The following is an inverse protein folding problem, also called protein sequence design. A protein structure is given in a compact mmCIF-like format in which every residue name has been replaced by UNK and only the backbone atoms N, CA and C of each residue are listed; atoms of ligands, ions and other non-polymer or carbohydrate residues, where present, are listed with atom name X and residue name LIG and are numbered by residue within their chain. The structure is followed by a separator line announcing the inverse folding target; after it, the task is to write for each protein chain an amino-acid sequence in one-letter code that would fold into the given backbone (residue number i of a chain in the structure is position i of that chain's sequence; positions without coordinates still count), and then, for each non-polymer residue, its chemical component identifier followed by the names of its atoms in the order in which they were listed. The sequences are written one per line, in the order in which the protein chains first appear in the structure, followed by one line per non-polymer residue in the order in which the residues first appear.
data_IF_941733818456
#
_entry.id   IF_941733818456
#
_cell.length_a   1.000
_cell.length_b   1.000
_cell.length_c   1.000
_cell.angle_alpha   90.00
_cell.angle_beta   90.00
_cell.angle_gamma   90.00
#
_symmetry.space_group_name_H-M   'P 1'
#
loop_
_entity.id
_entity.type
_entity.pdbx_description
1 polymer ?
#
# COMPACT_ATOMS: atom_id res chain seq x y z
N UNK A 1 21.24 44.62 34.31
CA UNK A 1 20.45 44.78 33.05
C UNK A 1 21.02 43.67 32.32
N UNK A 2 21.79 43.99 31.40
CA UNK A 2 22.46 43.78 30.24
C UNK A 2 22.17 41.62 30.42
N UNK A 3 22.96 40.90 31.72
CA UNK A 3 22.88 39.39 31.68
C UNK A 3 21.81 38.88 31.60
N UNK A 4 20.47 39.56 32.05
CA UNK A 4 19.71 39.19 31.80
C UNK A 4 18.79 38.65 30.29
N UNK A 5 19.28 40.30 29.61
CA UNK A 5 19.27 40.14 27.86
C UNK A 5 19.51 39.04 27.50
N UNK A 6 20.91 38.71 27.72
CA UNK A 6 21.78 37.91 27.18
C UNK A 6 21.29 36.71 27.28
N UNK A 7 20.73 35.84 28.72
CA UNK A 7 20.57 34.63 29.28
C UNK A 7 19.14 34.90 28.01
N UNK A 8 18.15 35.41 28.22
CA UNK A 8 16.97 35.27 27.25
C UNK A 8 17.17 35.02 25.60
N UNK A 9 18.14 36.01 25.32
CA UNK A 9 18.75 35.53 23.76
C UNK A 9 19.72 34.20 23.92
N UNK A 10 19.88 33.41 24.27
CA UNK A 10 20.71 32.38 24.70
C UNK A 10 19.28 31.09 24.59
N UNK A 11 18.62 31.94 25.60
CA UNK A 11 17.16 30.66 25.69
C UNK A 11 16.63 30.60 24.50
N UNK A 12 16.50 31.91 23.65
CA UNK A 12 15.46 31.99 22.35
C UNK A 12 16.29 31.33 21.17
N UNK A 13 17.51 31.66 21.22
CA UNK A 13 18.29 30.81 20.15
C UNK A 13 18.07 29.00 19.67
N UNK A 14 18.49 28.53 21.41
CA UNK A 14 18.46 27.63 22.41
C UNK A 14 17.08 26.59 21.32
N UNK A 15 16.21 27.41 22.04
CA UNK A 15 14.94 27.28 21.98
C UNK A 15 14.29 26.88 20.00
N UNK A 16 14.57 27.51 19.38
CA UNK A 16 14.72 28.03 18.00
C UNK A 16 15.44 27.04 17.33
N UNK A 17 16.83 26.56 18.01
CA UNK A 17 17.50 25.22 16.95
C UNK A 17 16.73 24.01 17.34
N UNK A 18 16.17 23.85 18.95
CA UNK A 18 15.42 22.44 18.80
C UNK A 18 14.05 22.33 17.95
N UNK A 19 13.35 23.75 18.28
CA UNK A 19 12.07 23.52 17.29
C UNK A 19 12.38 23.09 15.94
N UNK A 20 14.02 23.52 15.12
CA UNK A 20 14.35 23.17 13.48
C UNK A 20 14.37 21.83 13.68
N UNK A 21 14.94 20.81 14.99
CA UNK A 21 15.34 19.52 14.87
C UNK A 21 14.34 18.76 13.89
N UNK A 22 14.87 18.15 12.49
CA UNK A 22 13.82 17.64 11.91
C UNK A 22 13.52 16.09 12.80
N UNK A 23 12.29 15.78 12.90
CA UNK A 23 11.77 14.50 13.82
C UNK A 23 12.61 13.26 12.51
N UNK A 24 13.61 12.59 13.32
CA UNK A 24 14.46 11.60 12.50
C UNK A 24 13.36 10.35 12.06
N UNK A 25 12.50 10.11 12.43
CA UNK A 25 11.66 9.37 11.80
C UNK A 25 10.93 9.72 10.44
N UNK A 26 10.75 11.21 10.56
CA UNK A 26 10.10 12.13 8.69
C UNK A 26 11.50 11.64 8.25
N UNK A 27 12.76 11.89 8.13
CA UNK A 27 13.49 11.86 7.88
C UNK A 27 13.81 10.63 6.79
N UNK A 28 13.42 9.49 7.91
CA UNK A 28 13.65 8.09 7.65
C UNK A 28 12.77 7.52 6.70
N UNK A 29 11.43 8.19 7.02
CA UNK A 29 10.20 7.99 6.02
C UNK A 29 10.53 8.34 4.92
N UNK A 30 10.72 9.86 4.52
CA UNK A 30 11.54 10.37 3.36
C UNK A 30 12.22 9.17 2.47
N UNK A 31 13.51 9.05 2.82
CA UNK A 31 14.19 8.34 2.36
C UNK A 31 13.55 6.83 1.80
N UNK A 32 12.93 5.74 2.95
CA UNK A 32 12.10 4.94 2.07
C UNK A 32 11.33 5.59 1.27
N UNK A 33 10.94 6.30 0.77
CA UNK A 33 9.86 7.08 0.03
C UNK A 33 10.75 7.33 -1.09
N UNK A 34 11.58 7.93 -1.37
CA UNK A 34 12.74 8.47 -2.38
C UNK A 34 13.37 7.10 -2.89
N UNK A 35 13.41 6.28 -1.69
CA UNK A 35 14.45 4.82 -2.31
C UNK A 35 13.41 3.81 -3.18
N UNK A 36 11.74 3.69 -2.77
CA UNK A 36 10.73 3.32 -3.09
C UNK A 36 10.71 3.71 -5.26
N UNK A 37 10.60 5.27 -5.17
CA UNK A 37 10.37 5.77 -6.30
C UNK A 37 11.55 5.51 -7.46
N UNK A 38 12.61 5.59 -6.36
CA UNK A 38 13.82 5.52 -7.48
C UNK A 38 13.79 3.57 -8.04
N UNK A 39 13.20 2.93 -7.23
CA UNK A 39 12.65 1.68 -7.70
C UNK A 39 11.39 1.50 -8.61
N UNK A 40 10.77 2.71 -8.82
CA UNK A 40 9.97 2.75 -9.85
C UNK A 40 8.30 2.19 -9.11
N UNK A 41 8.73 1.95 -7.46
CA UNK A 41 7.70 1.42 -6.79
C UNK A 41 6.72 3.26 -6.43
N UNK A 42 5.62 3.59 -6.36
CA UNK A 42 4.77 4.90 -6.31
C UNK A 42 4.64 4.90 -4.77
N UNK A 43 5.35 4.94 -3.93
CA UNK A 43 4.63 5.27 -2.68
C UNK A 43 3.73 6.70 -2.45
N UNK A 44 2.33 6.51 -2.06
CA UNK A 44 1.35 7.23 -1.83
C UNK A 44 0.96 7.20 0.16
N UNK A 45 0.52 8.01 0.70
CA UNK A 45 -0.24 7.95 2.07
C UNK A 45 -1.82 7.63 1.88
N UNK A 46 -2.26 6.50 2.10
CA UNK A 46 -3.78 6.69 1.87
C UNK A 46 -4.22 6.23 3.54
N UNK A 47 -5.60 6.62 3.21
CA UNK A 47 -6.34 6.32 4.39
C UNK A 47 -6.85 4.78 4.14
N UNK A 48 -6.68 3.56 5.34
CA UNK A 48 -6.55 2.18 5.61
C UNK A 48 -7.88 2.12 4.27
N UNK A 49 -8.02 1.15 4.00
CA UNK A 49 -9.41 0.88 2.98
C UNK A 49 -10.16 -0.01 3.98
N UNK A 50 -11.62 0.21 3.92
CA UNK A 50 -12.34 -0.80 4.48
C UNK A 50 -12.41 -2.31 4.70
N UNK A 51 -11.61 -2.91 3.60
CA UNK A 51 -11.87 -4.19 3.59
C UNK A 51 -9.88 -4.84 4.17
N UNK A 52 -9.19 -3.59 5.18
CA UNK A 52 -8.05 -3.86 5.52
C UNK A 52 -8.26 -3.90 7.19
N UNK A 53 -7.95 -4.38 7.79
CA UNK A 53 -7.40 -4.35 9.21
C UNK A 53 -6.27 -3.38 10.02
N UNK A 54 -6.76 -2.04 10.20
CA UNK A 54 -5.70 -0.76 10.77
C UNK A 54 -5.00 -1.50 11.85
N UNK A 55 -4.00 -0.85 12.86
CA UNK A 55 -3.39 -1.09 13.35
C UNK A 55 -3.94 -1.59 15.07
N UNK A 56 -4.88 -1.00 15.08
CA UNK A 56 -5.96 -1.55 16.11
C UNK A 56 -7.03 -2.54 16.21
N UNK A 57 -6.73 -3.67 15.04
CA UNK A 57 -7.24 -4.68 14.90
C UNK A 57 -8.64 -4.39 14.10
N UNK A 58 -9.09 -2.63 13.79
CA UNK A 58 -10.34 -2.10 13.80
C UNK A 58 -9.91 -2.14 12.02
N UNK A 59 -10.95 -2.00 11.37
CA UNK A 59 -11.52 -2.33 9.23
C UNK A 59 -11.15 -0.56 9.67
N UNK A 60 -10.67 -0.56 8.21
CA UNK A 60 -10.39 0.99 7.94
C UNK A 60 -10.25 2.76 8.82
N UNK A 61 -9.57 2.03 9.99
CA UNK A 61 -8.82 2.78 10.22
C UNK A 61 -7.52 3.06 10.56
N UNK A 62 -6.73 4.17 10.57
CA UNK A 62 -5.23 4.42 10.08
C UNK A 62 -5.04 4.98 8.96
N UNK A 63 -3.48 5.22 8.78
CA UNK A 63 -2.95 5.75 7.44
C UNK A 63 -1.83 4.56 6.90
N UNK A 64 -1.89 3.97 5.92
CA UNK A 64 -1.29 3.16 5.11
C UNK A 64 -0.06 3.58 4.12
N UNK A 65 1.01 3.27 3.93
CA UNK A 65 1.37 2.92 2.92
C UNK A 65 0.72 2.13 1.82
N UNK A 66 0.75 3.27 0.57
CA UNK A 66 0.45 2.45 -0.54
C UNK A 66 1.46 2.60 -1.58
N UNK A 67 2.12 1.63 -1.82
CA UNK A 67 3.25 0.96 -2.91
C UNK A 67 2.41 0.76 -4.34
N UNK A 68 2.69 1.37 -5.43
CA UNK A 68 1.95 0.88 -6.77
C UNK A 68 2.88 0.66 -7.48
N UNK A 69 3.22 -0.65 -8.23
CA UNK A 69 3.84 -0.94 -9.64
C UNK A 69 2.94 -1.20 -10.37
N UNK A 70 3.09 -0.43 -11.51
CA UNK A 70 2.67 -0.25 -12.89
C UNK A 70 3.54 -1.39 -14.19
N UNK A 71 2.88 -2.02 -14.45
CA UNK A 71 3.31 -2.89 -15.49
C UNK A 71 3.03 -2.41 -16.96
N UNK A 72 3.52 -2.42 -18.07
CA UNK A 72 3.41 -1.82 -19.19
C UNK A 72 2.06 -3.28 -20.25
N UNK A 73 2.67 -3.90 -20.87
CA UNK A 73 2.13 -5.14 -21.13
C UNK A 73 1.04 -6.00 -20.52
N UNK A 74 0.80 -5.70 -19.44
CA UNK A 74 0.07 -6.85 -18.71
C UNK A 74 -1.21 -6.43 -18.04
N UNK A 75 -2.19 -7.16 -18.13
CA UNK A 75 -3.63 -6.93 -17.71
C UNK A 75 -4.01 -8.07 -16.25
N UNK A 76 -3.70 -7.35 -15.34
CA UNK A 76 -4.45 -8.15 -14.20
C UNK A 76 -5.77 -8.35 -13.36
N UNK A 77 -6.30 -9.12 -13.50
CA UNK A 77 -7.57 -9.20 -12.63
C UNK A 77 -7.98 -8.46 -11.31
N UNK A 78 -8.91 -7.78 -11.52
CA UNK A 78 -9.20 -7.20 -10.29
C UNK A 78 -9.56 -7.50 -8.85
N UNK A 79 -8.51 -7.97 -8.19
CA UNK A 79 -8.43 -8.60 -6.81
C UNK A 79 -8.08 -8.02 -5.91
N UNK A 80 -8.63 -8.07 -4.59
CA UNK A 80 -8.22 -7.78 -3.57
C UNK A 80 -7.47 -9.34 -2.66
N UNK A 81 -6.31 -9.17 -1.74
CA UNK A 81 -5.57 -9.82 -0.85
C UNK A 81 -5.49 -8.93 0.53
N UNK A 82 -6.15 -10.09 1.67
CA UNK A 82 -5.61 -10.02 2.68
C UNK A 82 -4.47 -10.65 3.20
N UNK A 83 -3.89 -10.32 4.20
CA UNK A 83 -2.64 -10.59 4.78
C UNK A 83 -3.59 -11.82 5.93
N UNK A 84 -3.16 -13.29 5.66
CA UNK A 84 -4.10 -13.72 6.89
C UNK A 84 -3.47 -14.70 7.51
N UNK A 85 -2.53 -15.00 8.46
CA UNK A 85 -1.69 -15.74 9.39
C UNK A 85 -0.54 -16.17 7.90
N UNK A 86 0.10 -15.19 7.94
CA UNK A 86 1.29 -15.08 7.08
C UNK A 86 1.17 -15.49 5.38
N UNK A 87 -0.28 -15.93 5.38
CA UNK A 87 -0.61 -16.28 4.02
C UNK A 87 -1.20 -14.77 3.19
N UNK A 88 -1.41 -14.78 1.50
CA UNK A 88 -2.12 -14.41 0.87
C UNK A 88 -3.40 -15.15 0.67
N UNK A 89 -4.82 -14.08 1.10
CA UNK A 89 -6.03 -14.88 0.85
C UNK A 89 -7.02 -13.69 0.14
N UNK A 90 -7.56 -14.43 -0.70
CA UNK A 90 -8.57 -13.10 -1.54
C UNK A 90 -9.70 -12.83 -0.60
N UNK A 91 -10.47 -11.81 -0.93
CA UNK A 91 -11.36 -11.43 -0.64
C UNK A 91 -12.74 -12.00 -0.91
N UNK A 92 -13.14 -13.31 -0.58
CA UNK A 92 -14.57 -13.81 -0.83
C UNK A 92 -15.79 -13.14 -1.81
N UNK A 93 -15.29 -11.70 -0.85
CA UNK A 93 -16.83 -11.04 -0.89
C UNK A 93 -16.84 -9.52 -1.66
N UNK A 94 -15.52 -9.67 -2.21
CA UNK A 94 -15.14 -8.62 -3.21
C UNK A 94 -15.72 -8.98 -4.39
N UNK A 95 -17.27 -7.87 -5.09
CA UNK A 95 -18.07 -7.82 -5.68
C UNK A 95 -17.56 -6.70 -7.05
N UNK A 96 -16.18 -6.92 -8.09
CA UNK A 96 -15.87 -5.57 -8.89
C UNK A 96 -17.09 -5.57 -9.84
N UNK A 97 -18.06 -4.17 -9.17
CA UNK A 97 -18.85 -3.25 -9.24
C UNK A 97 -18.27 -1.98 -10.33
N UNK A 98 -16.97 -2.69 -11.28
CA UNK A 98 -16.56 -1.63 -11.92
C UNK A 98 -17.72 -1.87 -13.48
N UNK A 99 -18.49 -1.10 -13.19
CA UNK A 99 -19.39 -1.14 -15.06
C UNK A 99 -18.26 -0.80 -15.62
N UNK A 100 -18.14 -2.03 -17.22
CA UNK A 100 -17.01 -1.69 -18.22
C UNK A 100 -18.12 -0.53 -19.09
N UNK A 101 -18.11 0.68 -19.12
CA UNK A 101 -18.23 1.90 -19.78
C UNK A 101 -18.39 1.54 -21.73
N UNK A 102 -18.39 0.44 -22.15
CA UNK A 102 -18.47 -0.27 -23.28
C UNK A 102 -19.84 -0.41 -23.45
N UNK A 103 -20.93 -0.25 -23.13
CA UNK A 103 -21.89 -0.64 -23.48
C UNK A 103 -22.75 0.67 -23.56
N UNK A 104 -22.49 1.46 -25.66
CA UNK A 104 -23.31 2.38 -25.87
C UNK A 104 -24.67 2.46 -25.64
N UNK A 105 -24.75 3.38 -24.65
CA UNK A 105 -26.59 3.49 -24.07
C UNK A 105 -26.90 3.81 -25.93
N UNK A 106 -27.82 3.29 -26.22
CA UNK A 106 -28.43 3.15 -27.17
C UNK A 106 -30.04 3.64 -26.61
N UNK A 107 -30.23 4.71 -27.06
CA UNK A 107 -31.48 5.22 -26.63
C UNK A 107 -32.93 4.07 -26.98
N UNK A 108 -33.78 3.70 -25.80
CA UNK A 108 -33.98 2.55 -26.48
C UNK A 108 -35.46 3.40 -26.26
N UNK A 109 -36.01 4.16 -27.13
CA UNK A 109 -37.15 4.55 -27.13
C UNK A 109 -38.50 3.19 -27.73
N UNK A 110 -38.09 2.11 -27.63
CA UNK A 110 -38.86 1.36 -28.02
C UNK A 110 -38.27 -0.53 -27.39
N UNK A 111 -38.47 -0.37 -26.17
CA UNK A 111 -39.17 -1.90 -25.83
C UNK A 111 -38.96 -2.24 -24.52
N UNK A 112 -40.41 -2.70 -24.35
CA UNK A 112 -41.37 -3.07 -22.60
C UNK A 112 -40.89 -4.55 -22.82
N UNK A 113 -39.24 -5.18 -22.19
CA UNK A 113 -39.69 -6.27 -21.36
C UNK A 113 -38.40 -6.57 -20.57
N UNK A 114 -38.51 -7.11 -19.17
CA UNK A 114 -38.02 -6.99 -18.41
C UNK A 114 -36.52 -7.12 -18.51
N UNK A 115 -35.15 -6.11 -18.14
CA UNK A 115 -33.90 -6.68 -18.20
C UNK A 115 -33.85 -6.66 -16.80
N UNK A 116 -33.32 -7.98 -16.58
CA UNK A 116 -32.81 -8.42 -15.26
C UNK A 116 -31.03 -8.13 -15.58
N UNK A 117 -31.17 -6.39 -15.08
CA UNK A 117 -29.34 -6.51 -14.77
C UNK A 117 -29.11 -7.60 -13.78
N UNK A 118 -28.21 -8.67 -14.64
CA UNK A 118 -27.44 -9.35 -13.51
C UNK A 118 -26.29 -8.60 -13.93
N UNK A 119 -25.73 -8.09 -12.95
CA UNK A 119 -24.45 -7.85 -13.05
C UNK A 119 -23.32 -8.54 -13.47
N UNK A 120 -22.57 -8.59 -14.27
CA UNK A 120 -21.69 -9.73 -14.76
C UNK A 120 -20.73 -9.94 -13.24
N UNK A 121 -20.65 -10.38 -12.23
CA UNK A 121 -19.88 -10.76 -11.46
C UNK A 121 -18.56 -11.16 -11.99
N UNK A 122 -17.60 -10.57 -12.02
CA UNK A 122 -16.57 -10.91 -12.52
C UNK A 122 -15.65 -11.86 -11.36
N UNK A 123 -15.66 -12.70 -11.51
CA UNK A 123 -15.63 -13.67 -10.71
C UNK A 123 -13.91 -13.47 -9.88
N UNK A 124 -13.70 -13.84 -8.53
CA UNK A 124 -12.61 -13.45 -7.82
C UNK A 124 -11.51 -14.12 -8.31
N UNK A 125 -10.50 -13.64 -8.69
CA UNK A 125 -9.44 -14.47 -9.12
C UNK A 125 -8.59 -15.03 -7.96
N UNK A 126 -8.68 -16.40 -7.39
CA UNK A 126 -7.85 -17.02 -6.77
C UNK A 126 -6.35 -17.51 -6.67
N UNK A 127 -6.02 -16.74 -7.67
CA UNK A 127 -4.45 -17.22 -8.02
C UNK A 127 -3.34 -16.85 -7.36
N UNK A 128 -3.64 -16.21 -6.15
CA UNK A 128 -2.67 -15.78 -4.91
C UNK A 128 -2.97 -16.84 -3.63
N UNK A 129 -4.00 -17.51 -3.62
CA UNK A 129 -5.03 -17.87 -2.28
C UNK A 129 -3.73 -18.81 -1.92
N UNK A 130 -3.61 -19.36 -0.87
CA UNK A 130 -2.48 -19.33 0.22
C UNK A 130 -1.02 -19.60 -0.54
N UNK A 131 -0.79 -18.75 -1.03
CA UNK A 131 0.73 -17.90 -0.74
C UNK A 131 1.41 -17.41 -0.10
N UNK A 132 2.41 -18.09 0.70
CA UNK A 132 3.16 -17.70 1.83
C UNK A 132 3.49 -16.02 1.39
N UNK A 133 3.80 -15.00 2.27
CA UNK A 133 4.11 -13.71 2.02
C UNK A 133 6.02 -13.94 2.59
N UNK A 134 6.68 -14.18 1.42
CA UNK A 134 7.79 -15.12 0.94
C UNK A 134 9.11 -13.09 1.18
N UNK A 135 8.53 -12.33 1.98
CA UNK A 135 8.88 -11.17 2.02
C UNK A 135 10.18 -11.11 3.09
N UNK A 136 11.11 -10.51 3.23
CA UNK A 136 12.05 -10.01 4.53
C UNK A 136 10.95 -10.03 5.97
N UNK A 137 11.68 -10.58 7.03
CA UNK A 137 11.30 -10.65 8.43
C UNK A 137 10.73 -9.24 8.38
N UNK A 138 12.37 -8.16 8.17
CA UNK A 138 11.75 -6.75 8.53
C UNK A 138 10.43 -5.65 8.15
N UNK A 139 9.52 -6.41 6.61
CA UNK A 139 8.86 -6.00 5.29
C UNK A 139 7.36 -6.31 6.27
N UNK A 140 7.62 -8.26 6.21
CA UNK A 140 6.65 -8.95 6.68
C UNK A 140 5.10 -8.54 7.43
N UNK A 141 5.64 -8.06 8.70
CA UNK A 141 4.78 -8.29 9.46
C UNK A 141 4.03 -6.65 9.55
N UNK A 142 4.70 -5.49 8.75
CA UNK A 142 3.97 -4.61 8.61
C UNK A 142 2.85 -4.51 7.37
N UNK A 143 2.87 -5.31 6.48
CA UNK A 143 2.15 -6.38 4.77
C UNK A 143 0.86 -6.21 5.53
N UNK A 144 -0.59 -5.34 5.17
CA UNK A 144 -1.79 -5.74 5.59
C UNK A 144 -2.29 -6.11 4.15
N UNK A 145 -2.41 -5.92 3.16
CA UNK A 145 -3.15 -6.49 1.82
C UNK A 145 -2.26 -6.41 0.25
N UNK A 146 -2.57 -6.69 -0.52
CA UNK A 146 -2.21 -6.44 -2.23
C UNK A 146 -3.83 -6.14 -2.58
N UNK A 147 -3.72 -4.87 -3.60
CA UNK A 147 -4.89 -4.94 -4.69
C UNK A 147 -4.01 -5.25 -6.13
N UNK A 148 -4.76 -5.87 -6.93
CA UNK A 148 -4.44 -5.75 -9.02
C UNK A 148 -5.79 -4.87 -9.04
N UNK A 149 -5.18 -4.39 -10.11
CA UNK A 149 -6.22 -3.76 -11.01
C UNK A 149 -5.23 -3.43 -12.40
N UNK A 150 -6.33 -4.18 -13.24
CA UNK A 150 -5.57 -3.70 -14.68
C UNK A 150 -4.06 -3.90 -14.59
N UNK A 151 -3.47 -2.96 -15.00
CA UNK A 151 -1.99 -3.31 -15.66
C UNK A 151 -1.49 -2.80 -13.65
N UNK A 152 -2.15 -2.40 -12.84
CA UNK A 152 -1.09 -2.06 -11.65
C UNK A 152 -1.76 -3.58 -10.34
N UNK A 153 -0.32 -3.45 -9.71
CA UNK A 153 -0.25 -4.45 -7.71
C UNK A 153 0.44 -3.21 -7.23
N UNK A 154 -0.89 -3.66 -6.35
CA UNK A 154 -0.44 -2.23 -5.40
C UNK A 154 -0.39 -2.92 -3.73
N UNK A 155 0.86 -2.53 -2.97
CA UNK A 155 0.95 -3.05 -1.90
C UNK A 155 0.17 -2.50 -0.79
N UNK A 156 -0.41 -2.50 0.42
CA UNK A 156 -0.51 -1.64 1.78
C UNK A 156 0.08 -2.20 2.56
N UNK A 157 0.80 -1.39 3.03
CA UNK A 157 1.79 -1.67 4.91
C UNK A 157 1.69 -0.40 5.57
N UNK A 158 1.98 -0.97 6.72
CA UNK A 158 2.71 0.26 7.80
C UNK A 158 3.94 0.42 7.73
N UNK A 159 3.90 1.54 6.33
CA UNK A 159 5.57 2.10 6.10
C UNK A 159 6.17 3.03 7.16
N UNK A 160 5.61 3.78 8.17
CA UNK A 160 5.60 4.69 9.25
C UNK A 160 6.10 3.37 10.50
N UNK A 161 5.40 2.13 10.61
CA UNK A 161 5.83 1.08 11.80
C UNK A 161 6.91 0.79 11.19
N UNK A 162 7.30 0.34 10.06
CA UNK A 162 8.71 -0.17 9.80
C UNK A 162 9.91 0.71 9.97
N UNK A 163 9.64 2.18 9.73
CA UNK A 163 10.54 3.20 10.26
C UNK A 163 11.26 3.63 11.41
N UNK A 164 10.48 3.36 12.09
CA UNK A 164 10.41 3.52 13.37
C UNK A 164 11.08 2.06 14.76
N UNK A 165 12.11 2.28 15.09
CA UNK A 165 12.81 1.49 15.97
C UNK A 165 12.36 0.85 17.30
N UNK A 166 10.99 1.68 17.90
CA UNK A 166 9.76 1.33 18.39
C UNK A 166 9.49 -0.15 18.34
N UNK A 167 8.56 0.11 17.10
CA UNK A 167 8.29 -0.89 16.28
C UNK A 167 9.06 -1.54 15.30
N UNK A 168 10.07 -1.71 15.02
CA UNK A 168 11.44 -2.22 14.16
C UNK A 168 12.53 -1.89 14.87
N UNK A 169 12.77 -2.75 15.87
CA UNK A 169 14.24 -2.58 16.46
C UNK A 169 15.42 -3.06 15.22
N UNK A 170 14.58 -4.24 14.48
CA UNK A 170 16.04 -4.60 13.20
C UNK A 170 15.81 -3.54 12.19
N UNK A 171 15.51 -2.27 12.02
CA UNK A 171 15.79 -1.81 10.92
C UNK A 171 17.00 -0.67 10.90
N UNK A 172 17.38 -1.30 9.24
CA UNK A 172 19.00 -0.66 9.20
C UNK A 172 18.45 0.08 8.15
N UNK A 173 19.08 1.21 8.09
CA UNK A 173 18.40 2.64 6.92
C UNK A 173 19.21 2.00 5.39
N UNK A 174 20.58 1.22 5.43
CA UNK A 174 21.07 0.41 4.52
C UNK A 174 20.74 -0.63 3.75
N UNK A 175 19.91 -1.66 4.44
CA UNK A 175 19.02 -2.65 4.06
C UNK A 175 17.73 -2.10 3.52
N UNK A 176 17.90 -1.02 3.76
CA UNK A 176 16.15 -0.39 3.19
C UNK A 176 16.15 -0.74 1.21
N UNK A 177 16.99 -0.39 0.55
CA UNK A 177 17.32 -0.55 -0.88
C UNK A 177 17.22 -2.11 -1.12
N UNK A 178 17.98 -3.26 -0.45
CA UNK A 178 17.50 -4.81 -0.35
C UNK A 178 16.51 -5.02 -0.39
N UNK A 179 15.78 -4.52 0.80
CA UNK A 179 14.22 -5.20 1.45
C UNK A 179 13.66 -4.75 0.42
N UNK A 180 13.94 -3.53 -0.51
CA UNK A 180 12.41 -3.04 -1.08
C UNK A 180 12.84 -3.72 -2.14
N UNK A 181 13.89 -3.92 -3.12
CA UNK A 181 14.41 -4.82 -3.99
C UNK A 181 13.62 -6.06 -4.22
N UNK A 182 13.84 -6.71 -2.95
CA UNK A 182 13.47 -8.21 -2.69
C UNK A 182 11.77 -7.81 -2.57
N UNK A 183 11.18 -6.92 -2.07
CA UNK A 183 9.80 -6.45 -2.20
C UNK A 183 9.30 -6.21 -3.56
N UNK A 184 10.00 -5.85 -4.12
CA UNK A 184 9.82 -5.76 -6.05
C UNK A 184 9.49 -6.87 -6.99
N UNK A 185 10.81 -7.36 -6.44
CA UNK A 185 10.91 -9.01 -7.37
C UNK A 185 9.84 -10.27 -6.66
N UNK A 186 9.10 -9.63 -5.63
CA UNK A 186 8.06 -10.73 -5.31
C UNK A 186 6.91 -9.75 -5.59
N UNK A 187 6.52 -8.44 -5.91
CA UNK A 187 5.42 -8.38 -6.52
C UNK A 187 5.44 -8.60 -8.28
N UNK A 188 6.63 -8.50 -8.63
CA UNK A 188 6.76 -8.96 -10.46
C UNK A 188 6.35 -10.45 -10.36
N UNK A 189 7.23 -11.76 -9.46
CA UNK A 189 7.00 -12.94 -9.23
C UNK A 189 5.62 -13.33 -9.07
N UNK A 190 4.89 -12.46 -8.43
CA UNK A 190 2.81 -12.80 -8.11
C UNK A 190 2.48 -12.13 -9.29
N UNK A 191 2.62 -10.92 -9.70
CA UNK A 191 1.82 -10.89 -11.01
C UNK A 191 2.12 -11.73 -12.05
N UNK A 192 3.33 -12.00 -12.50
CA UNK A 192 3.43 -13.34 -13.56
C UNK A 192 2.74 -14.24 -13.48
N UNK A 193 2.81 -14.62 -11.93
CA UNK A 193 1.87 -15.91 -11.43
C UNK A 193 0.62 -15.80 -11.77
N UNK A 194 -0.55 -14.44 -11.67
CA UNK A 194 -1.47 -14.11 -12.00
C UNK A 194 -1.64 -14.21 -13.22
N UNK A 195 -0.97 -13.94 -14.20
CA UNK A 195 -1.19 -13.93 -15.44
C UNK A 195 -1.09 -15.64 -15.89
N UNK A 196 -0.59 -16.46 -15.37
CA UNK A 196 -0.20 -17.68 -15.91
C UNK A 196 -1.60 -18.60 -15.75
N UNK A 197 -2.61 -18.12 -14.74
CA UNK A 197 -3.71 -18.97 -14.44
C UNK A 197 -5.04 -18.06 -15.03
N UNK A 198 -4.75 -16.54 -15.81
CA UNK A 198 -5.98 -16.23 -16.49
C UNK A 198 -5.99 -16.54 -17.60
#
# INVERSE_FOLDING_TARGET
MGTLIGVIIVLFVLGSMMALKPNGIDQRLDKLRMTARRLQLNPKLVSCPDWIKGRDNEYGRGMLGQYCLIFEDTKLPHTRYQVIDGQWRPDSSFVDTSTDDKTLTIPSAIRSSQISNNPTVKKTDFSLDQVPLELPVSIEPFVKGLLTKANSIIIYWEDIAYVRPASNPTYHQKRIEADLLVLKENLEKWALQMQKQA
#
